data_IF_575887102059
#
_entry.id   IF_575887102059
#
_cell.length_a   1.000
_cell.length_b   1.000
_cell.length_c   1.000
_cell.angle_alpha   90.00
_cell.angle_beta   90.00
_cell.angle_gamma   90.00
#
_symmetry.space_group_name_H-M   'P 1'
#
loop_
_entity.id
_entity.type
_entity.pdbx_description
1 polymer ?
#
# COMPACT_ATOMS: atom_id res chain seq x y z
N UNK A 1 20.80 -9.06 -15.13
CA UNK A 1 20.16 -9.70 -16.46
C UNK A 1 18.50 -9.39 -16.47
N UNK A 2 17.36 -8.86 -16.55
CA UNK A 2 15.97 -8.91 -16.20
C UNK A 2 15.29 -10.53 -16.65
N UNK A 3 14.60 -10.86 -15.65
CA UNK A 3 13.90 -12.27 -16.10
C UNK A 3 12.55 -11.81 -16.60
N UNK A 4 12.37 -11.92 -18.22
CA UNK A 4 11.00 -12.49 -18.41
C UNK A 4 10.34 -13.85 -18.25
N UNK A 5 9.54 -13.08 -17.42
CA UNK A 5 8.65 -14.29 -17.26
C UNK A 5 6.94 -14.51 -17.70
N UNK A 6 6.55 -15.68 -17.75
CA UNK A 6 4.64 -15.82 -18.33
C UNK A 6 4.07 -15.93 -16.66
N UNK A 7 2.96 -16.30 -17.12
CA UNK A 7 1.61 -15.90 -16.00
C UNK A 7 2.20 -17.32 -15.30
N UNK A 8 2.18 -18.26 -15.79
CA UNK A 8 2.77 -19.36 -14.43
C UNK A 8 3.38 -19.63 -14.57
N UNK A 9 4.68 -18.52 -14.57
CA UNK A 9 6.40 -19.16 -13.84
C UNK A 9 6.16 -18.05 -12.61
N UNK A 10 7.05 -19.22 -11.80
CA UNK A 10 7.58 -18.79 -10.42
C UNK A 10 8.33 -17.18 -10.65
N UNK A 11 8.43 -16.41 -9.19
CA UNK A 11 9.22 -15.56 -9.71
C UNK A 11 10.80 -16.15 -9.13
N UNK A 12 11.49 -15.25 -10.33
CA UNK A 12 12.93 -15.45 -9.66
C UNK A 12 13.70 -14.98 -8.42
N UNK A 13 14.50 -15.92 -7.58
CA UNK A 13 15.32 -15.56 -6.48
C UNK A 13 15.25 -13.75 -6.55
N UNK A 14 14.97 -13.20 -5.00
CA UNK A 14 15.14 -11.52 -4.89
C UNK A 14 16.71 -11.01 -5.03
N UNK A 15 17.62 -12.19 -4.63
CA UNK A 15 19.02 -11.41 -4.89
C UNK A 15 19.32 -11.59 -6.48
N UNK A 16 18.25 -12.14 -7.30
CA UNK A 16 18.86 -11.64 -8.67
C UNK A 16 17.97 -10.18 -9.19
N UNK A 17 17.42 -8.94 -8.53
CA UNK A 17 16.91 -8.01 -8.53
C UNK A 17 18.13 -6.89 -9.23
N UNK A 18 17.98 -6.42 -9.91
CA UNK A 18 18.55 -5.56 -10.56
C UNK A 18 19.32 -4.44 -9.23
N UNK A 19 20.44 -3.44 -8.98
CA UNK A 19 21.02 -2.65 -8.71
C UNK A 19 20.54 -1.18 -8.95
N UNK A 20 20.45 -1.10 -10.17
CA UNK A 20 19.66 -0.56 -11.20
C UNK A 20 19.70 -0.79 -12.31
N UNK A 21 18.00 -0.20 -12.97
CA UNK A 21 17.08 0.76 -11.82
C UNK A 21 16.68 -0.36 -10.43
N UNK A 22 17.05 0.35 -9.46
CA UNK A 22 16.54 -0.53 -7.96
C UNK A 22 15.47 -1.59 -7.90
N UNK A 23 16.08 -2.55 -7.98
CA UNK A 23 14.52 -3.46 -7.36
C UNK A 23 14.04 -4.18 -8.74
N UNK A 24 14.42 -3.95 -10.07
CA UNK A 24 13.83 -4.61 -11.38
C UNK A 24 13.99 -6.18 -11.42
N UNK A 25 13.41 -6.71 -10.64
CA UNK A 25 13.07 -8.14 -11.09
C UNK A 25 12.60 -9.11 -12.34
N UNK A 26 11.64 -8.86 -12.57
CA UNK A 26 10.90 -9.21 -14.04
C UNK A 26 10.13 -8.79 -14.48
N UNK A 27 9.90 -9.19 -15.43
CA UNK A 27 9.29 -8.30 -16.58
C UNK A 27 7.93 -9.44 -17.20
N UNK A 28 7.00 -9.19 -17.30
CA UNK A 28 5.42 -9.87 -18.03
C UNK A 28 5.03 -10.70 -17.27
N UNK A 29 4.17 -11.58 -17.24
CA UNK A 29 3.01 -12.12 -16.66
C UNK A 29 1.83 -11.49 -16.83
N UNK A 30 1.09 -11.59 -15.51
CA UNK A 30 -0.04 -10.92 -15.45
C UNK A 30 -0.37 -10.04 -14.03
N UNK A 31 -1.56 -9.85 -14.30
CA UNK A 31 -2.32 -9.01 -12.62
C UNK A 31 -2.94 -10.20 -11.98
N UNK A 32 -3.13 -11.17 -12.15
CA UNK A 32 -3.62 -12.11 -11.77
C UNK A 32 -3.75 -12.32 -9.91
N UNK A 33 -5.03 -12.21 -9.49
CA UNK A 33 -5.09 -12.42 -7.99
C UNK A 33 -3.73 -13.21 -7.53
N UNK A 34 -3.98 -14.60 -8.06
CA UNK A 34 -2.80 -15.43 -7.73
C UNK A 34 -2.03 -15.08 -7.70
N UNK A 35 -1.53 -14.45 -8.81
CA UNK A 35 0.53 -13.66 -9.01
C UNK A 35 0.73 -12.86 -8.61
N UNK A 36 -0.78 -11.80 -8.08
CA UNK A 36 -0.04 -10.69 -7.17
C UNK A 36 0.10 -11.32 -5.85
N UNK A 37 -0.49 -12.32 -5.29
CA UNK A 37 -0.70 -12.79 -4.20
C UNK A 37 0.78 -13.23 -3.49
N UNK A 38 1.19 -14.39 -4.88
CA UNK A 38 2.48 -14.88 -4.68
C UNK A 38 3.31 -13.62 -4.68
N UNK A 39 3.16 -12.61 -5.37
CA UNK A 39 4.57 -11.78 -5.76
C UNK A 39 4.72 -10.49 -4.36
N UNK A 40 3.45 -10.26 -3.25
CA UNK A 40 3.50 -9.52 -2.22
C UNK A 40 4.31 -10.34 -0.87
N UNK A 41 3.58 -11.64 -0.89
CA UNK A 41 4.33 -12.97 -0.05
C UNK A 41 5.63 -12.70 -0.41
N UNK A 42 6.42 -12.38 -1.49
CA UNK A 42 7.75 -12.56 -1.62
C UNK A 42 8.10 -10.91 -1.55
N UNK A 43 7.29 -10.27 -1.07
CA UNK A 43 8.09 -9.02 -0.88
C UNK A 43 8.53 -8.02 -2.52
N UNK A 44 7.95 -8.51 -3.73
CA UNK A 44 7.38 -8.09 -5.11
C UNK A 44 6.52 -7.28 -5.22
N UNK A 45 6.61 -6.66 -5.84
CA UNK A 45 5.06 -5.89 -6.80
C UNK A 45 5.47 -4.95 -8.08
N UNK A 46 4.25 -4.65 -8.39
CA UNK A 46 3.99 -4.50 -9.67
C UNK A 46 4.14 -3.13 -9.34
N UNK A 47 4.90 -2.28 -10.63
CA UNK A 47 5.12 -1.14 -11.11
C UNK A 47 5.77 -0.74 -12.66
N UNK A 48 4.59 -0.57 -13.23
CA UNK A 48 4.71 0.23 -14.91
C UNK A 48 3.75 0.99 -15.30
N UNK A 49 3.83 1.56 -16.58
CA UNK A 49 3.07 2.43 -17.36
C UNK A 49 2.02 1.92 -17.79
N UNK A 50 1.28 2.78 -18.34
CA UNK A 50 0.04 1.87 -19.01
C UNK A 50 0.58 1.15 -20.73
N UNK A 51 1.71 1.93 -20.84
CA UNK A 51 2.53 1.19 -22.62
C UNK A 51 3.54 0.39 -22.05
N UNK A 52 3.55 -0.36 -20.86
CA UNK A 52 4.51 -1.20 -20.73
C UNK A 52 4.31 -2.01 -20.49
N UNK A 53 4.95 -3.58 -20.37
CA UNK A 53 5.13 -4.39 -19.58
C UNK A 53 5.01 -5.07 -18.53
N UNK A 54 3.95 -5.56 -17.97
CA UNK A 54 4.23 -5.62 -16.17
C UNK A 54 5.75 -6.17 -15.56
N UNK A 55 6.10 -4.88 -14.95
CA UNK A 55 7.25 -4.82 -14.38
C UNK A 55 6.53 -5.07 -12.73
N UNK A 56 8.04 -6.50 -12.15
CA UNK A 56 7.99 -6.61 -11.08
C UNK A 56 9.11 -6.02 -9.94
N UNK A 57 8.83 -5.90 -8.76
CA UNK A 57 10.42 -4.84 -8.50
C UNK A 57 9.78 -5.68 -7.01
N UNK A 58 11.37 -5.37 -6.00
CA UNK A 58 11.83 -5.56 -4.58
C UNK A 58 12.95 -4.46 -4.58
N UNK A 59 12.90 -3.73 -3.96
CA UNK A 59 14.24 -2.41 -4.03
C UNK A 59 14.69 -2.76 -2.58
N UNK A 60 16.03 -2.75 -2.97
CA UNK A 60 17.12 -2.26 -1.48
C UNK A 60 17.47 -1.34 -1.21
N UNK A 61 17.54 -0.57 -0.59
CA UNK A 61 16.82 -1.01 0.67
C UNK A 61 15.33 -1.09 0.69
N UNK A 62 14.26 -1.41 1.32
CA UNK A 62 12.86 -1.35 1.52
C UNK A 62 12.25 -0.38 2.41
N UNK A 63 12.02 0.63 2.00
CA UNK A 63 11.27 1.14 3.00
C UNK A 63 9.99 0.47 4.10
N UNK A 64 9.53 0.82 4.72
CA UNK A 64 8.74 0.42 6.34
C UNK A 64 8.17 1.31 7.14
N UNK A 65 7.25 0.69 7.49
CA UNK A 65 7.06 1.66 9.03
C UNK A 65 6.49 0.89 10.02
N UNK A 66 7.14 0.66 10.94
CA UNK A 66 6.75 -0.27 12.03
C UNK A 66 5.54 0.77 13.01
N UNK A 67 4.59 0.12 12.93
CA UNK A 67 3.49 0.43 13.59
C UNK A 67 3.33 1.65 14.91
N UNK A 68 4.37 1.01 15.63
CA UNK A 68 4.86 1.76 17.14
C UNK A 68 5.79 3.07 16.96
N UNK A 69 6.21 3.02 15.69
CA UNK A 69 7.37 4.09 15.30
C UNK A 69 6.40 5.51 14.78
N UNK A 70 5.23 5.22 14.53
CA UNK A 70 4.43 6.63 13.99
C UNK A 70 4.97 7.91 14.53
N UNK A 71 4.93 8.83 13.97
CA UNK A 71 5.13 9.95 14.20
C UNK A 71 3.90 10.91 13.90
N UNK A 72 3.79 11.73 14.26
CA UNK A 72 2.18 12.15 14.26
C UNK A 72 3.31 13.80 15.24
N UNK A 73 3.03 15.14 13.75
CA UNK A 73 3.48 15.98 14.15
C UNK A 73 2.65 16.99 15.25
N UNK A 74 3.01 18.00 15.44
CA UNK A 74 2.16 19.14 16.22
C UNK A 74 0.81 19.84 15.65
N UNK A 75 1.09 20.39 14.57
CA UNK A 75 -0.09 20.23 13.52
C UNK A 75 -0.58 19.41 13.13
N UNK A 76 -0.37 18.01 12.68
CA UNK A 76 -1.38 16.93 12.61
C UNK A 76 -2.13 16.54 13.55
N UNK A 77 -1.48 16.32 14.82
CA UNK A 77 -1.87 16.36 16.21
C UNK A 77 -3.52 17.90 16.51
N UNK A 78 -3.33 18.49 15.91
CA UNK A 78 -4.14 19.91 16.06
C UNK A 78 -5.28 19.11 14.71
N UNK A 79 -5.23 19.17 13.82
CA UNK A 79 -5.90 19.09 12.84
C UNK A 79 -6.88 17.40 13.38
N UNK A 80 -6.14 16.55 13.94
CA UNK A 80 -6.87 15.21 14.11
C UNK A 80 -7.60 15.63 15.40
N UNK A 81 -7.34 16.56 16.35
CA UNK A 81 -8.31 16.96 17.69
C UNK A 81 -9.48 18.03 16.71
N UNK A 82 -9.50 18.64 15.63
CA UNK A 82 -10.92 18.85 15.88
C UNK A 82 -12.19 18.21 15.06
N UNK A 83 -11.66 17.20 14.20
CA UNK A 83 -12.95 16.26 14.71
C UNK A 83 -13.90 16.33 13.76
N UNK A 84 -13.39 17.21 12.92
CA UNK A 84 -14.41 17.93 11.58
C UNK A 84 -13.81 16.82 10.34
N UNK A 85 -14.02 15.46 10.83
CA UNK A 85 -14.00 15.15 9.56
C UNK A 85 -14.33 13.02 10.36
N UNK A 86 -14.67 12.28 9.24
CA UNK A 86 -15.24 11.06 9.71
C UNK A 86 -14.23 9.62 8.70
N UNK A 87 -13.41 8.90 9.42
CA UNK A 87 -12.91 7.96 9.37
C UNK A 87 -13.30 6.59 8.75
N UNK A 88 -13.65 6.17 7.33
CA UNK A 88 -14.28 5.18 6.89
C UNK A 88 -13.34 3.93 6.55
N UNK A 89 -13.55 2.41 6.51
CA UNK A 89 -12.78 1.34 5.64
C UNK A 89 -14.10 0.61 4.62
N UNK A 90 -13.28 0.21 3.79
CA UNK A 90 -13.71 -0.53 2.85
C UNK A 90 -15.42 -0.05 2.05
N UNK A 91 -15.00 1.25 2.48
CA UNK A 91 -17.15 1.73 1.78
C UNK A 91 -16.79 2.33 0.29
N UNK A 92 -15.59 2.79 -0.38
CA UNK A 92 -15.48 3.21 -1.43
C UNK A 92 -14.15 2.93 -2.09
N UNK A 93 -13.82 1.49 -2.16
CA UNK A 93 -12.27 1.16 -2.54
C UNK A 93 -11.81 1.56 -3.66
N UNK A 94 -13.23 1.58 -4.92
CA UNK A 94 -12.33 1.57 -6.26
C UNK A 94 -12.78 3.24 -6.45
N UNK A 95 -13.35 3.95 -5.50
CA UNK A 95 -13.38 5.68 -5.54
C UNK A 95 -11.94 6.03 -5.22
N UNK A 96 -11.51 5.23 -3.57
CA UNK A 96 -10.07 5.35 -3.46
C UNK A 96 -8.92 5.47 -4.44
N UNK A 97 -9.00 4.36 -5.12
CA UNK A 97 -7.93 3.59 -6.28
C UNK A 97 -8.41 4.71 -7.40
N UNK A 98 -9.32 5.32 -7.86
CA UNK A 98 -9.26 6.33 -9.09
C UNK A 98 -9.10 7.89 -8.75
N UNK A 99 -9.02 7.91 -7.24
CA UNK A 99 -8.62 9.46 -6.92
C UNK A 99 -7.48 9.17 -6.74
N UNK A 100 -6.48 7.93 -6.01
CA UNK A 100 -5.08 8.11 -6.14
C UNK A 100 -4.42 7.73 -7.53
N UNK A 101 -5.56 7.56 -8.63
CA UNK A 101 -4.96 7.46 -9.93
C UNK A 101 -4.92 9.22 -10.66
N UNK A 102 -5.45 9.80 -10.17
CA UNK A 102 -6.19 11.42 -10.74
C UNK A 102 -4.73 11.71 -10.76
N UNK A 103 -4.79 12.61 -11.80
CA UNK A 103 -3.26 13.60 -11.93
C UNK A 103 -3.15 14.23 -10.64
N UNK A 104 -1.71 14.63 -10.25
CA UNK A 104 -1.42 15.21 -9.19
C UNK A 104 -1.11 16.94 -10.06
N UNK A 105 -1.42 17.88 -10.01
CA UNK A 105 -0.80 19.22 -10.08
C UNK A 105 0.19 19.64 -10.92
N UNK A 106 1.56 18.47 -10.85
CA UNK A 106 2.57 18.74 -11.47
C UNK A 106 2.97 17.26 -11.84
N UNK A 107 2.28 16.53 -12.35
CA UNK A 107 2.97 14.88 -12.37
C UNK A 107 2.50 14.49 -13.54
N UNK A 108 2.58 13.75 -14.72
CA UNK A 108 2.13 13.11 -15.46
C UNK A 108 1.52 12.06 -15.44
N UNK A 109 0.23 11.29 -15.15
CA UNK A 109 -0.26 10.42 -15.04
C UNK A 109 0.39 9.57 -13.82
N UNK A 110 -0.39 8.64 -13.61
CA UNK A 110 -0.06 7.33 -12.54
C UNK A 110 0.00 6.18 -13.18
N UNK A 111 0.71 5.03 -12.75
CA UNK A 111 0.78 4.17 -12.95
C UNK A 111 -0.42 3.51 -12.44
N UNK A 112 -1.31 3.86 -11.71
CA UNK A 112 -2.31 3.24 -11.25
C UNK A 112 -3.48 3.37 -12.84
N UNK A 113 -3.69 2.77 -13.69
CA UNK A 113 -3.99 2.78 -14.92
C UNK A 113 -5.30 1.34 -14.85
N UNK A 114 -6.86 1.74 -15.77
CA UNK A 114 -7.69 0.67 -15.88
C UNK A 114 -7.56 -0.86 -14.98
N UNK A 115 -6.28 -1.81 -15.87
CA UNK A 115 -5.97 -2.71 -15.61
C UNK A 115 -5.54 -3.03 -13.48
N UNK A 116 -4.85 -2.02 -13.55
CA UNK A 116 -4.44 -1.89 -11.92
C UNK A 116 -5.60 -2.13 -11.13
N UNK A 117 -6.75 -1.26 -11.41
CA UNK A 117 -8.13 -0.77 -10.39
C UNK A 117 -8.41 -1.90 -10.95
N UNK A 118 -8.70 -2.74 -11.65
CA UNK A 118 -9.69 -3.73 -12.11
C UNK A 118 -8.78 -5.19 -11.07
N UNK A 119 -7.21 -5.40 -11.22
CA UNK A 119 -6.78 -6.58 -10.70
C UNK A 119 -7.06 -6.27 -8.74
N UNK A 120 -6.96 -4.79 -8.67
CA UNK A 120 -7.09 -4.89 -6.88
C UNK A 120 -8.49 -4.89 -6.60
N UNK A 121 -9.43 -4.11 -7.11
CA UNK A 121 -10.87 -4.20 -6.81
C UNK A 121 -11.02 -5.79 -7.06
N UNK A 122 -10.72 -6.97 -7.67
CA UNK A 122 -11.03 -8.55 -7.29
C UNK A 122 -9.61 -8.47 -5.80
N UNK A 123 -8.90 -8.54 -5.77
CA UNK A 123 -8.42 -8.33 -4.27
C UNK A 123 -9.09 -7.52 -2.82
N UNK A 124 -9.71 -6.67 -3.40
CA UNK A 124 -10.65 -6.19 -2.35
C UNK A 124 -11.89 -6.86 -2.20
N UNK A 125 -12.24 -7.15 -3.25
CA UNK A 125 -13.74 -8.76 -3.06
C UNK A 125 -13.68 -9.64 -2.50
N UNK A 126 -12.39 -10.40 -2.62
CA UNK A 126 -11.73 -11.43 -1.94
C UNK A 126 -11.11 -11.20 -0.73
N UNK A 127 -11.10 -9.81 -0.37
CA UNK A 127 -10.86 -9.35 1.24
C UNK A 127 -9.20 -9.07 1.63
N UNK A 128 -8.39 -9.33 0.68
CA UNK A 128 -7.29 -8.98 0.77
C UNK A 128 -6.40 -7.75 0.57
N UNK A 129 -7.30 -7.02 -0.56
CA UNK A 129 -7.29 -5.31 -0.36
C UNK A 129 -8.31 -4.55 0.49
N UNK A 130 -8.05 -3.58 1.00
CA UNK A 130 -8.79 -2.53 1.86
C UNK A 130 -8.26 -1.22 1.66
N UNK A 131 -9.49 -0.44 1.75
CA UNK A 131 -9.13 1.15 2.07
C UNK A 131 -8.88 1.73 2.70
N UNK A 132 -8.93 2.88 3.29
CA UNK A 132 -9.20 3.63 4.65
C UNK A 132 -9.72 5.46 4.12
N UNK A 133 -10.49 5.89 4.07
CA UNK A 133 -11.37 7.05 3.94
C UNK A 133 -11.42 8.15 4.63
N UNK A 134 -10.83 9.11 4.72
CA UNK A 134 -11.13 11.01 5.61
C UNK A 134 -12.17 11.19 4.80
N UNK A 135 -13.16 11.42 5.44
CA UNK A 135 -14.57 12.42 5.04
C UNK A 135 -14.54 13.62 5.37
N UNK A 136 -14.82 14.75 4.55
CA UNK A 136 -15.11 15.64 5.36
C UNK A 136 -16.32 16.74 4.62
N UNK A 137 -17.44 16.56 5.56
CA UNK A 137 -18.68 17.29 5.08
C UNK A 137 -19.13 16.68 4.17
N UNK A 138 -19.40 15.23 4.22
CA UNK A 138 -20.03 14.16 3.19
C UNK A 138 -18.95 13.97 1.86
N UNK A 139 -17.60 14.40 1.87
CA UNK A 139 -17.07 14.84 0.35
C UNK A 139 -15.89 13.89 1.08
N UNK A 140 -15.26 12.70 0.12
CA UNK A 140 -14.29 12.11 0.04
C UNK A 140 -12.98 12.86 -0.18
N UNK A 141 -12.58 13.15 1.45
CA UNK A 141 -11.82 14.67 1.07
C UNK A 141 -10.07 14.00 1.08
N UNK A 142 -9.89 12.59 1.09
CA UNK A 142 -8.66 12.09 1.14
C UNK A 142 -8.44 10.58 1.63
N UNK A 143 -7.71 9.32 1.33
CA UNK A 143 -7.57 8.34 1.63
C UNK A 143 -6.31 7.39 1.31
N UNK A 144 -6.34 6.39 1.07
CA UNK A 144 -5.15 4.93 0.82
C UNK A 144 -6.06 4.07 0.94
N UNK A 145 -5.42 3.12 -0.03
CA UNK A 145 -5.30 1.68 -0.12
C UNK A 145 -4.08 0.82 0.54
N UNK A 146 -4.17 -0.29 0.02
CA UNK A 146 -3.15 -1.44 0.74
C UNK A 146 -3.73 -2.84 0.29
N UNK A 147 -2.67 -3.86 0.71
CA UNK A 147 -3.26 -5.30 0.83
C UNK A 147 -2.84 -5.46 2.40
N UNK A 148 -3.83 -6.47 2.69
CA UNK A 148 -3.52 -7.19 4.17
C UNK A 148 -2.82 -8.28 4.12
N UNK A 149 -2.03 -8.69 4.67
CA UNK A 149 -1.71 -10.16 4.27
C UNK A 149 -0.98 -10.46 5.99
N UNK A 150 -1.53 -11.59 6.29
CA UNK A 150 -1.20 -11.52 7.78
C UNK A 150 -1.28 -10.56 9.30
N UNK A 151 0.45 -10.40 9.22
CA UNK A 151 0.13 -9.10 9.82
C UNK A 151 0.98 -8.18 9.38
N UNK A 152 1.08 -8.15 7.97
CA UNK A 152 1.73 -7.37 7.04
C UNK A 152 0.88 -6.45 6.64
N UNK A 153 0.90 -5.39 5.97
CA UNK A 153 -0.17 -4.23 5.52
C UNK A 153 0.97 -3.94 4.34
N UNK A 154 0.92 -4.25 3.31
CA UNK A 154 1.00 -3.31 2.16
C UNK A 154 0.88 -1.86 1.62
N UNK A 155 1.03 -1.27 1.82
CA UNK A 155 0.53 0.14 2.01
C UNK A 155 0.68 0.58 0.37
N UNK A 156 -0.38 0.99 -0.69
CA UNK A 156 0.10 1.35 -2.42
C UNK A 156 -0.05 2.51 -2.52
N UNK A 157 -0.60 3.29 -2.24
CA UNK A 157 -1.11 4.81 -2.70
C UNK A 157 -1.91 5.47 -1.59
N UNK A 158 -1.60 6.82 -2.36
CA UNK A 158 -2.47 7.70 -1.28
C UNK A 158 -2.99 8.96 -1.52
N UNK A 159 -4.23 9.62 -1.06
CA UNK A 159 -4.56 10.87 -2.54
C UNK A 159 -5.18 11.71 -1.53
N UNK A 160 -5.25 12.76 -1.38
CA UNK A 160 -5.43 14.07 -0.55
C UNK A 160 -5.77 15.28 -1.37
N UNK A 161 -7.73 15.67 -1.27
CA UNK A 161 -8.22 16.90 -1.91
C UNK A 161 -8.27 17.89 -0.96
N UNK A 162 -8.13 17.65 0.61
CA UNK A 162 -8.61 18.57 1.57
C UNK A 162 -6.25 18.66 1.92
N UNK A 163 -6.21 19.47 2.77
CA UNK A 163 -4.96 19.33 3.69
C UNK A 163 -5.06 18.25 4.45
N UNK A 164 -4.27 17.93 4.79
CA UNK A 164 -4.03 16.49 6.16
C UNK A 164 -4.80 15.50 5.77
N UNK A 165 -6.12 14.98 5.10
CA UNK A 165 -6.86 14.24 5.03
C UNK A 165 -6.24 12.50 4.51
N UNK A 166 -5.28 12.73 4.08
CA UNK A 166 -4.30 11.38 3.68
C UNK A 166 -3.53 11.16 4.80
N UNK A 167 -3.65 11.96 5.91
CA UNK A 167 -2.76 12.05 6.92
C UNK A 167 -3.57 11.42 7.87
N UNK A 168 -4.47 12.34 8.15
CA UNK A 168 -5.35 11.75 9.19
C UNK A 168 -5.75 9.84 8.62
N UNK A 169 -6.22 9.73 7.66
CA UNK A 169 -6.51 8.12 6.97
C UNK A 169 -5.30 7.39 7.31
N UNK A 170 -3.81 7.83 7.31
CA UNK A 170 -2.62 7.03 7.93
C UNK A 170 -2.61 7.16 9.25
N UNK A 171 -3.14 7.93 9.91
CA UNK A 171 -2.62 7.74 11.28
C UNK A 171 -3.91 6.90 11.68
N UNK A 172 -4.90 6.90 11.36
CA UNK A 172 -6.34 6.31 11.96
C UNK A 172 -5.97 4.70 11.40
N UNK A 173 -5.20 3.92 10.76
CA UNK A 173 -4.94 3.18 9.97
C UNK A 173 -3.77 2.62 10.61
N UNK A 174 -2.85 2.74 10.85
CA UNK A 174 -1.84 2.47 11.74
C UNK A 174 -2.28 2.15 13.38
N UNK A 175 -2.72 3.29 13.83
CA UNK A 175 -3.56 2.92 14.93
C UNK A 175 -4.36 1.59 15.13
N UNK A 176 -5.43 1.76 13.99
CA UNK A 176 -5.79 0.03 14.02
C UNK A 176 -5.33 -0.88 13.57
N UNK A 177 -4.11 -0.96 12.69
CA UNK A 177 -3.19 -1.94 12.67
C UNK A 177 -2.44 -2.14 14.09
N UNK A 178 -1.63 -1.70 14.85
CA UNK A 178 -1.25 -1.57 15.97
C UNK A 178 -2.30 -2.42 16.78
N UNK A 179 -3.35 -1.86 17.39
CA UNK A 179 -4.27 -2.55 17.99
C UNK A 179 -5.12 -4.07 17.39
N UNK A 180 -5.17 -4.45 16.31
CA UNK A 180 -4.86 -5.84 15.45
C UNK A 180 -3.74 -6.22 15.67
N UNK A 181 -2.42 -6.20 16.32
CA UNK A 181 -0.95 -6.67 16.18
C UNK A 181 -0.42 -6.93 14.74
N UNK A 182 -0.64 -6.01 13.91
CA UNK A 182 -0.19 -6.07 12.71
C UNK A 182 1.71 -5.71 13.16
N UNK A 183 2.86 -5.85 12.63
CA UNK A 183 3.89 -5.37 13.18
C UNK A 183 4.76 -4.99 12.12
N UNK A 184 3.84 -4.90 10.74
CA UNK A 184 4.59 -4.01 9.62
C UNK A 184 3.65 -3.34 8.60
N UNK A 185 3.86 -2.01 8.23
CA UNK A 185 3.70 -1.29 6.85
C UNK A 185 4.07 -1.61 5.80
N UNK A 186 4.32 -1.87 4.86
CA UNK A 186 5.49 -1.95 3.83
C UNK A 186 5.23 -0.16 2.85
N UNK A 187 5.84 -0.05 2.31
CA UNK A 187 6.11 1.52 2.14
C UNK A 187 6.72 1.22 0.90
N UNK A 188 7.70 0.23 0.51
CA UNK A 188 7.98 0.11 -0.77
C UNK A 188 9.37 1.03 -1.00
N UNK A 189 9.20 2.07 -1.53
CA UNK A 189 10.10 3.01 -1.89
C UNK A 189 10.33 4.48 -0.87
N UNK A 190 11.51 4.45 -0.98
CA UNK A 190 11.89 6.07 -0.21
C UNK A 190 10.84 6.97 -0.15
N UNK A 191 10.67 7.71 0.74
CA UNK A 191 9.25 9.09 0.47
C UNK A 191 10.06 10.03 1.11
N UNK A 192 9.99 11.00 1.18
CA UNK A 192 10.48 12.36 2.65
C UNK A 192 9.01 12.23 2.89
N UNK A 193 7.73 12.15 2.85
CA UNK A 193 6.74 12.19 3.48
C UNK A 193 6.53 10.95 4.11
N UNK A 194 6.51 9.99 3.70
CA UNK A 194 6.56 8.76 4.53
C UNK A 194 7.82 8.79 5.83
N UNK A 195 8.50 9.32 5.49
CA UNK A 195 9.92 9.31 6.53
C UNK A 195 9.25 10.50 7.81
N UNK A 196 8.89 10.92 6.90
CA UNK A 196 8.44 12.49 8.47
C UNK A 196 7.15 11.95 9.32
N UNK A 197 6.88 10.60 9.07
CA UNK A 197 6.01 9.85 9.63
C UNK A 197 5.84 8.72 10.26
N UNK A 198 7.33 8.58 10.15
CA UNK A 198 8.24 7.71 10.76
C UNK A 198 9.06 6.95 10.45
N UNK A 199 8.50 6.11 8.69
CA UNK A 199 9.28 5.38 8.43
C UNK A 199 10.25 5.52 8.08
N UNK A 200 11.09 4.12 7.65
CA UNK A 200 12.63 4.15 7.89
C UNK A 200 12.98 2.87 6.49
N UNK A 201 13.97 3.13 6.06
CA UNK A 201 14.36 1.87 5.27
C UNK A 201 15.09 0.55 6.59
N UNK A 202 14.73 -0.59 5.64
CA UNK A 202 15.43 -1.98 6.33
C UNK A 202 15.96 -2.35 5.19
N UNK A 203 17.28 -3.51 5.25
CA UNK A 203 17.87 -3.91 3.99
C UNK A 203 16.52 -5.21 3.52
N UNK A 204 16.87 -5.42 2.20
CA UNK A 204 15.15 -6.20 2.07
C UNK A 204 15.60 -7.85 2.21
N UNK A 205 16.39 -8.26 2.77
CA UNK A 205 16.82 -9.55 3.44
C UNK A 205 16.10 -9.28 4.78
N UNK A 206 16.09 -8.39 5.69
CA UNK A 206 15.17 -8.24 6.58
C UNK A 206 14.10 -8.01 6.60
N UNK A 207 13.70 -7.50 5.67
CA UNK A 207 12.27 -7.39 5.06
C UNK A 207 11.83 -8.91 4.66
N UNK A 208 12.31 -9.59 3.89
CA UNK A 208 12.05 -10.58 3.58
C UNK A 208 11.89 -11.77 5.12
N UNK A 209 12.91 -11.59 5.67
CA UNK A 209 12.47 -12.30 6.69
C UNK A 209 11.50 -12.35 7.95
N UNK A 210 10.64 -10.82 7.54
CA UNK A 210 9.47 -10.68 8.51
C UNK A 210 8.33 -10.87 8.12
N UNK A 211 8.45 -10.90 6.25
CA UNK A 211 7.17 -11.22 5.36
C UNK A 211 7.47 -12.89 5.46
N UNK A 212 8.03 -13.58 5.70
CA UNK A 212 8.41 -14.79 5.64
C UNK A 212 7.79 -15.74 7.15
N UNK A 213 8.16 -15.03 7.94
CA UNK A 213 7.16 -14.84 9.44
C UNK A 213 6.23 -14.56 9.80
N UNK A 214 4.82 -13.09 8.82
CA UNK A 214 4.06 -12.47 9.06
C UNK A 214 2.95 -12.88 8.11
N UNK A 215 3.75 -13.09 6.74
CA UNK A 215 2.83 -12.15 5.75
C UNK A 215 1.87 -13.81 4.90
N UNK A 216 0.89 -14.40 5.91
CA UNK A 216 0.46 -15.13 5.83
C UNK A 216 -1.01 -15.06 4.98
N UNK A 217 -1.06 -16.46 3.61
CA UNK A 217 -2.17 -16.24 2.99
C UNK A 217 -3.56 -15.65 3.64
N UNK A 218 -4.17 -15.93 4.31
CA UNK A 218 -5.57 -15.82 5.04
C UNK A 218 -6.00 -14.66 4.94
N UNK A 219 -6.59 -14.45 3.84
CA UNK A 219 -7.49 -13.21 3.77
C UNK A 219 -8.08 -13.23 5.14
N UNK A 220 -8.83 -12.11 5.41
CA UNK A 220 -9.70 -11.90 6.20
C UNK A 220 -11.17 -11.69 5.58
N UNK A 221 -11.98 -12.00 5.31
CA UNK A 221 -13.23 -11.78 4.62
C UNK A 221 -14.14 -10.74 5.14
N UNK A 222 -14.04 -10.42 6.18
CA UNK A 222 -14.35 -8.90 6.85
C UNK A 222 -14.56 -8.01 6.26
N UNK A 223 -14.81 -6.76 5.92
CA UNK A 223 -14.45 -5.45 5.37
C UNK A 223 -14.02 -4.82 6.70
N UNK A 224 -13.17 -4.11 6.63
CA UNK A 224 -12.47 -2.97 7.61
C UNK A 224 -13.75 -2.01 7.68
N UNK A 225 -14.42 -2.10 9.11
CA UNK A 225 -14.87 -0.66 9.41
C UNK A 225 -13.95 -0.26 10.86
N UNK A 226 -14.19 0.98 10.37
CA UNK A 226 -13.95 2.10 11.40
C UNK A 226 -14.36 2.92 12.13
N UNK A 227 -16.12 3.04 12.10
CA UNK A 227 -16.75 3.62 12.11
C UNK A 227 -17.11 3.19 13.78
N UNK A 228 -16.60 2.97 14.57
CA UNK A 228 -16.57 2.37 15.56
C UNK A 228 -15.53 3.22 16.26
N UNK A 229 -14.38 3.69 16.22
CA UNK A 229 -12.77 3.96 16.57
C UNK A 229 -13.11 5.17 17.27
N UNK A 230 -13.98 6.06 17.33
CA UNK A 230 -14.19 7.07 18.26
C UNK A 230 -14.59 7.32 19.79
N UNK A 231 -14.84 5.85 20.11
CA UNK A 231 -14.73 5.65 21.32
C UNK A 231 -13.85 5.01 22.65
#
# INVERSE_FOLDING_TARGET
MVHLISPDSSFPPLEEALSEPNGLLAVGGDLSPKRLIDAYQSGIFPWFNEDEPVLWWSPDPRMVLFPNELKVSRSLRKSIKKNNYHVRGDSHFSEVMQACAAPRRNQSGTWIHPEMVSAYTVLHEIGLAHSVETWINGELAGGLYGLAMGKVFFGESMFSRTPDASKIAFVYLVRQLMYWNYVLIDCQVRTAHLASLGAREIPRAEFSQILSTWAEKKASVEKWDFSHMDE
#
